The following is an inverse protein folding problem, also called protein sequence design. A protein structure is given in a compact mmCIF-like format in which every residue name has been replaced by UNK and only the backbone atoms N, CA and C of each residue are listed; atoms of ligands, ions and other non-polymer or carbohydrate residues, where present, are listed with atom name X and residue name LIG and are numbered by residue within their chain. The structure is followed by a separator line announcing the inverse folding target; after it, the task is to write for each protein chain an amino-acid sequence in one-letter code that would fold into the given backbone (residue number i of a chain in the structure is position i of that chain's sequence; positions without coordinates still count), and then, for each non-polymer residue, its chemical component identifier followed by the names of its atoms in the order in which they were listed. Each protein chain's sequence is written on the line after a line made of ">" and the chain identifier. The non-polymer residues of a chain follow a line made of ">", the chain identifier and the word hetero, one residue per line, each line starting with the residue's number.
data_IF_585526459960
#
_entry.id   IF_585526459960
#
_cell.length_a   1.000
_cell.length_b   1.000
_cell.length_c   1.000
_cell.angle_alpha   90.00
_cell.angle_beta   90.00
_cell.angle_gamma   90.00
#
_symmetry.space_group_name_H-M   'P 1'
#
loop_
_entity.id
_entity.type
_entity.pdbx_description
1 polymer ?
#
# COMPACT_ATOMS: atom_id res chain seq x y z
N UNK A 1 12.69 -22.45 12.96
CA UNK A 1 12.58 -21.15 12.05
C UNK A 1 12.97 -20.05 13.01
N UNK A 2 13.62 -19.14 12.77
CA UNK A 2 13.74 -17.49 13.48
C UNK A 2 12.61 -16.56 13.61
N UNK A 3 12.39 -16.55 14.17
CA UNK A 3 11.20 -15.35 14.26
C UNK A 3 11.92 -14.37 13.68
N UNK A 4 10.88 -13.38 12.82
CA UNK A 4 11.43 -12.23 11.86
C UNK A 4 10.58 -11.27 12.72
N UNK A 5 10.86 -9.80 13.08
CA UNK A 5 10.39 -8.82 13.76
C UNK A 5 10.81 -8.10 12.39
N UNK A 6 9.39 -7.01 12.61
CA UNK A 6 10.21 -5.55 11.90
C UNK A 6 10.39 -4.51 13.06
N UNK A 7 11.78 -4.18 12.66
CA UNK A 7 12.34 -2.89 13.86
C UNK A 7 12.02 -1.57 13.70
N UNK A 8 11.78 -1.14 12.97
CA UNK A 8 10.82 0.10 12.27
C UNK A 8 10.61 0.59 11.21
N UNK A 9 9.42 1.59 10.69
CA UNK A 9 8.80 1.74 9.73
C UNK A 9 8.89 3.32 9.49
N UNK A 10 8.71 3.69 8.39
CA UNK A 10 8.27 5.08 8.16
C UNK A 10 8.26 5.18 6.51
N UNK A 11 6.73 6.50 6.36
CA UNK A 11 6.12 6.25 5.51
C UNK A 11 6.33 8.19 4.70
N UNK A 12 6.02 8.18 3.38
CA UNK A 12 6.05 9.45 3.26
C UNK A 12 4.35 9.87 3.47
N UNK A 13 4.22 10.80 3.49
CA UNK A 13 2.85 11.81 3.02
C UNK A 13 2.08 10.88 1.75
N UNK A 14 0.74 10.93 1.33
CA UNK A 14 -0.03 10.77 0.49
C UNK A 14 0.07 11.65 -0.12
N UNK A 15 0.49 11.75 -1.60
CA UNK A 15 0.22 13.30 -2.62
C UNK A 15 -0.93 12.99 -3.62
N UNK A 16 -1.85 13.49 -3.63
CA UNK A 16 -2.88 13.41 -4.91
C UNK A 16 -2.50 13.40 -6.40
N UNK A 17 -3.10 12.95 -7.33
CA UNK A 17 -2.89 13.17 -8.83
C UNK A 17 -2.35 13.97 -9.61
N UNK A 18 -1.49 14.44 -9.56
CA UNK A 18 -0.55 15.96 -10.17
C UNK A 18 -0.71 16.78 -9.20
N UNK A 19 -0.83 15.90 -7.75
CA UNK A 19 -0.50 17.40 -6.43
C UNK A 19 1.03 17.72 -6.07
N UNK A 20 1.42 17.43 -5.27
CA UNK A 20 2.39 18.33 -4.41
C UNK A 20 4.11 17.54 -5.05
N UNK A 21 3.41 15.79 -5.02
CA UNK A 21 4.49 14.96 -4.85
C UNK A 21 4.55 14.59 -6.81
N UNK A 22 3.93 15.12 -7.46
CA UNK A 22 3.79 14.86 -9.08
C UNK A 22 4.99 15.31 -9.95
N UNK A 23 5.88 16.15 -9.21
CA UNK A 23 7.40 15.94 -9.92
C UNK A 23 8.44 15.03 -9.33
N UNK A 24 8.08 14.76 -8.27
CA UNK A 24 9.03 13.77 -7.38
C UNK A 24 9.10 12.04 -8.40
N UNK A 25 10.43 11.60 -8.11
CA UNK A 25 10.78 10.60 -9.24
C UNK A 25 9.92 8.97 -7.85
N UNK A 26 9.58 8.22 -8.37
CA UNK A 26 9.28 6.94 -7.19
C UNK A 26 10.99 6.67 -6.46
N UNK A 27 11.78 6.69 -7.13
CA UNK A 27 13.29 6.16 -6.26
C UNK A 27 13.60 7.58 -5.73
N UNK A 28 13.20 8.64 -5.68
CA UNK A 28 13.60 9.52 -4.29
C UNK A 28 12.97 9.44 -3.31
N UNK A 29 10.94 9.58 -3.72
CA UNK A 29 10.27 8.75 -2.49
C UNK A 29 10.83 7.43 -1.56
N UNK A 30 11.21 6.56 -2.82
CA UNK A 30 11.97 5.19 -1.49
C UNK A 30 12.99 5.48 -0.93
N UNK A 31 13.62 6.24 -1.81
CA UNK A 31 15.72 7.28 -0.95
C UNK A 31 15.19 7.70 0.37
N UNK A 32 13.76 8.19 0.33
CA UNK A 32 13.72 9.32 1.58
C UNK A 32 13.30 8.18 2.82
N UNK A 33 12.28 7.35 2.36
CA UNK A 33 11.46 6.53 3.58
C UNK A 33 12.29 5.51 3.93
N UNK A 34 13.48 4.82 3.01
CA UNK A 34 14.24 4.02 3.65
C UNK A 34 15.51 4.53 4.33
N UNK A 35 15.64 5.74 4.04
CA UNK A 35 16.78 6.32 4.95
C UNK A 35 16.34 6.92 6.22
N UNK A 36 14.75 7.08 6.31
CA UNK A 36 14.18 7.35 7.74
C UNK A 36 13.86 6.03 8.43
N UNK A 37 13.84 5.07 7.22
CA UNK A 37 13.61 3.96 8.43
C UNK A 37 14.49 2.89 8.72
N UNK A 38 15.95 3.14 7.81
CA UNK A 38 17.01 2.82 8.45
C UNK A 38 17.39 3.64 9.55
N UNK A 39 17.51 4.91 10.31
CA UNK A 39 17.68 6.02 10.83
C UNK A 39 17.01 5.31 12.71
N UNK A 40 16.02 4.87 11.82
CA UNK A 40 14.73 4.86 13.04
C UNK A 40 15.15 3.33 13.75
N UNK A 41 15.56 2.50 12.91
CA UNK A 41 15.92 1.28 13.25
C UNK A 41 16.90 1.37 14.46
N UNK A 42 17.92 2.14 14.56
CA UNK A 42 19.21 2.36 15.22
C UNK A 42 20.38 1.21 14.66
N UNK A 43 20.05 0.96 12.81
CA UNK A 43 21.17 0.13 12.74
C UNK A 43 21.90 0.71 11.71
N UNK A 44 23.12 1.04 11.45
CA UNK A 44 23.88 0.91 10.44
C UNK A 44 23.38 0.78 8.94
N UNK A 45 23.41 1.29 8.03
CA UNK A 45 22.61 0.89 6.79
C UNK A 45 23.61 -0.44 6.12
N UNK A 46 24.90 -0.64 6.40
CA UNK A 46 26.46 -1.62 6.88
C UNK A 46 25.10 -3.31 6.65
N UNK A 47 24.27 -2.96 7.91
CA UNK A 47 24.03 -4.39 7.93
C UNK A 47 22.58 -4.79 7.70
N UNK A 48 22.13 -3.94 6.43
CA UNK A 48 21.18 -4.27 5.20
C UNK A 48 22.22 -5.47 4.60
N UNK A 49 21.31 -6.48 4.69
CA UNK A 49 22.48 -7.37 3.98
C UNK A 49 20.96 -7.70 2.76
N UNK A 50 19.58 -7.45 2.33
CA UNK A 50 18.75 -8.08 1.75
C UNK A 50 17.63 -6.10 1.11
N UNK A 51 17.41 -6.48 -0.10
CA UNK A 51 16.40 -5.01 -0.25
C UNK A 51 15.31 -5.43 -1.12
N UNK A 52 14.20 -5.38 -0.52
CA UNK A 52 12.71 -5.88 -1.52
C UNK A 52 12.05 -4.44 -1.73
N UNK A 53 11.63 -4.11 -2.71
CA UNK A 53 10.89 -2.73 -3.08
C UNK A 53 9.89 -3.13 -3.53
N UNK A 54 8.25 -2.73 -3.51
CA UNK A 54 7.19 -3.11 -4.05
C UNK A 54 7.13 -1.61 -5.17
N UNK A 55 7.08 -1.75 -6.76
CA UNK A 55 6.85 -0.65 -7.20
C UNK A 55 5.64 -1.71 -8.80
N UNK A 56 5.19 -0.87 -9.40
CA UNK A 56 3.96 -1.39 -10.34
C UNK A 56 4.35 -0.58 -11.80
N UNK A 57 4.24 0.99 -12.08
CA UNK A 57 4.43 1.38 -12.66
C UNK A 57 5.94 2.45 -13.22
N UNK A 58 6.80 1.98 -14.07
CA UNK A 58 7.86 2.50 -14.53
C UNK A 58 7.47 3.71 -14.91
N UNK A 59 8.34 4.82 -14.08
CA UNK A 59 7.71 6.10 -14.87
C UNK A 59 8.65 6.88 -15.66
N UNK A 60 10.27 6.42 -15.08
CA UNK A 60 11.68 6.28 -16.33
C UNK A 60 12.39 5.21 -16.56
N UNK A 61 13.23 4.90 -17.20
CA UNK A 61 14.53 3.73 -16.98
C UNK A 61 14.93 3.33 -16.08
N UNK A 62 15.04 4.40 -15.61
CA UNK A 62 15.92 3.87 -13.47
C UNK A 62 14.99 3.27 -12.68
N UNK A 63 13.76 3.36 -12.75
CA UNK A 63 12.98 3.03 -11.81
C UNK A 63 12.89 1.15 -11.73
N UNK A 64 13.53 0.69 -13.13
CA UNK A 64 13.62 -0.92 -13.56
C UNK A 64 14.75 -1.18 -12.20
N UNK A 65 15.22 -0.68 -11.61
CA UNK A 65 16.30 -0.33 -10.70
C UNK A 65 15.97 -0.20 -9.47
N UNK A 66 14.59 0.55 -9.03
CA UNK A 66 14.42 1.10 -7.99
C UNK A 66 14.45 1.04 -6.77
N UNK A 67 14.63 -0.31 -6.13
CA UNK A 67 14.71 -1.06 -5.02
C UNK A 67 16.52 -0.85 -4.83
N UNK A 68 17.23 -0.98 -5.97
CA UNK A 68 19.05 -0.50 -5.73
C UNK A 68 19.06 0.88 -5.72
N UNK A 69 18.53 1.35 -6.39
CA UNK A 69 18.98 3.05 -6.61
C UNK A 69 18.47 3.45 -5.20
N UNK A 70 17.32 2.88 -4.84
CA UNK A 70 16.87 3.57 -3.09
C UNK A 70 17.70 3.08 -2.23
N UNK A 71 18.02 1.82 -2.28
CA UNK A 71 18.99 1.63 -0.96
C UNK A 71 20.59 2.31 -1.11
N UNK A 72 21.31 2.40 -2.48
CA UNK A 72 22.50 2.80 -2.43
C UNK A 72 22.28 4.34 -1.92
N UNK A 73 21.23 5.04 -2.21
CA UNK A 73 21.07 6.29 -1.90
C UNK A 73 20.44 6.34 -0.41
N UNK A 74 20.32 5.59 0.01
CA UNK A 74 20.05 5.43 1.44
C UNK A 74 21.33 4.94 2.62
N UNK A 75 22.16 4.90 1.65
CA UNK A 75 23.48 4.94 2.22
C UNK A 75 23.62 2.91 2.32
N UNK A 76 23.16 2.09 1.89
CA UNK A 76 23.54 0.44 1.80
C UNK A 76 24.46 0.27 1.05
N UNK A 77 25.24 -0.70 0.99
CA UNK A 77 26.51 -0.95 0.70
C UNK A 77 25.98 -1.02 -0.98
N UNK A 78 27.42 -1.07 -2.05
CA UNK A 78 26.81 -1.59 -3.40
C UNK A 78 26.84 -3.08 -3.39
N UNK A 79 27.84 -3.67 -2.25
CA UNK A 79 27.34 -5.17 -2.71
C UNK A 79 26.59 -5.60 -1.95
N UNK A 80 25.41 -5.03 -1.24
CA UNK A 80 23.98 -5.95 -1.37
C UNK A 80 22.85 -5.94 -2.03
N UNK A 81 22.72 -7.10 -2.14
CA UNK A 81 21.54 -7.52 -3.17
C UNK A 81 20.09 -6.61 -3.42
N UNK A 82 19.16 -6.34 -4.79
CA UNK A 82 17.99 -5.67 -4.15
C UNK A 82 17.48 -6.19 -5.45
N UNK A 83 16.10 -6.45 -5.29
CA UNK A 83 14.56 -6.63 -6.40
C UNK A 83 13.53 -5.66 -6.09
N UNK A 84 13.04 -5.62 -7.31
CA UNK A 84 12.09 -4.75 -7.61
C UNK A 84 10.56 -6.32 -7.33
N UNK A 85 9.73 -6.15 -6.88
CA UNK A 85 8.51 -6.89 -6.86
C UNK A 85 7.29 -6.24 -7.56
N UNK A 86 6.35 -6.84 -8.03
CA UNK A 86 5.39 -6.22 -8.91
C UNK A 86 3.93 -7.08 -8.72
N UNK A 87 3.18 -7.16 -7.34
CA UNK A 87 1.59 -7.53 -7.40
C UNK A 87 0.84 -6.67 -7.39
N UNK A 88 0.83 -6.09 -8.60
CA UNK A 88 0.03 -4.69 -8.38
C UNK A 88 -0.28 -3.91 -6.87
N UNK A 89 -1.69 -4.03 -6.92
CA UNK A 89 -1.83 -3.01 -5.17
C UNK A 89 -0.86 -3.82 -4.22
N UNK A 90 -1.24 -5.35 -4.34
CA UNK A 90 -0.36 -6.08 -3.01
C UNK A 90 1.19 -6.15 -3.10
N UNK A 91 1.89 -5.11 -4.14
CA UNK A 91 3.70 -5.01 -4.00
C UNK A 91 4.14 -4.91 -2.59
N UNK A 92 3.71 -4.21 -2.29
CA UNK A 92 4.37 -3.31 -0.52
C UNK A 92 4.60 -4.58 0.44
N UNK A 93 2.92 -5.63 0.70
CA UNK A 93 2.96 -6.65 1.40
C UNK A 93 4.33 -7.42 0.74
N UNK A 94 4.10 -7.84 -0.67
CA UNK A 94 4.53 -8.92 -1.00
C UNK A 94 6.07 -8.45 -1.30
N UNK A 95 6.45 -7.28 -1.12
CA UNK A 95 8.32 -7.05 -0.60
C UNK A 95 8.76 -7.28 0.84
N UNK A 96 7.42 -7.36 1.62
CA UNK A 96 7.50 -7.58 2.82
C UNK A 96 7.93 -8.92 3.41
N UNK A 97 7.07 -9.72 2.46
CA UNK A 97 6.87 -11.08 2.76
C UNK A 97 7.88 -11.72 2.12
N UNK A 98 8.29 -11.49 0.98
CA UNK A 98 9.68 -11.89 0.46
C UNK A 98 10.60 -11.16 1.26
N UNK A 99 11.05 -10.24 2.13
CA UNK A 99 12.32 -9.88 2.42
C UNK A 99 12.14 -10.90 3.94
N UNK A 100 10.88 -11.21 4.52
CA UNK A 100 10.59 -12.49 5.26
C UNK A 100 11.29 -13.66 5.31
N UNK A 101 11.36 -14.29 3.78
CA UNK A 101 11.41 -15.57 3.66
C UNK A 101 13.15 -15.90 3.10
N UNK A 102 13.24 -14.07 2.95
CA UNK A 102 14.93 -14.19 2.90
C UNK A 102 15.65 -14.45 3.77
N UNK A 103 15.23 -13.52 4.99
CA UNK A 103 15.66 -13.58 6.37
C UNK A 103 15.62 -14.65 7.11
N UNK A 104 14.23 -15.73 6.76
CA UNK A 104 14.06 -16.86 7.21
C UNK A 104 15.02 -18.15 6.82
N UNK A 105 15.50 -17.72 5.25
CA UNK A 105 16.19 -18.78 4.73
C UNK A 105 17.54 -18.44 4.96
N UNK A 106 18.12 -17.04 6.10
CA UNK A 106 19.42 -16.99 6.54
C UNK A 106 20.23 -16.47 5.60
N UNK A 107 19.56 -15.67 4.19
CA UNK A 107 20.27 -14.86 3.49
C UNK A 107 20.96 -13.55 3.57
N UNK A 108 20.30 -13.20 4.69
CA UNK A 108 20.83 -11.93 5.52
C UNK A 108 20.12 -12.02 7.06
N UNK A 109 20.51 -10.87 8.27
CA UNK A 109 20.23 -10.87 9.51
C UNK A 109 19.44 -9.59 9.01
N UNK A 110 19.45 -8.42 8.38
CA UNK A 110 18.52 -7.36 8.42
C UNK A 110 18.03 -7.65 6.95
N UNK A 111 16.99 -7.41 6.74
CA UNK A 111 16.37 -6.77 5.28
C UNK A 111 15.67 -5.38 5.37
N UNK A 112 15.71 -4.18 4.28
CA UNK A 112 14.75 -3.36 4.03
C UNK A 112 13.42 -3.65 3.36
N UNK A 113 12.50 -3.83 3.39
CA UNK A 113 11.24 -3.89 2.70
C UNK A 113 10.61 -2.59 2.91
N UNK A 114 9.61 -3.03 1.48
CA UNK A 114 8.77 -1.49 1.27
C UNK A 114 8.19 -1.24 0.11
N UNK A 115 7.49 -0.01 -0.62
CA UNK A 115 7.61 0.01 -1.91
C UNK A 115 7.23 1.77 -2.31
N UNK A 116 7.11 2.08 -3.29
CA UNK A 116 6.92 3.24 -3.89
C UNK A 116 6.44 3.28 -5.45
N UNK A 117 5.36 4.61 -5.45
CA UNK A 117 4.54 4.47 -6.40
C UNK A 117 4.89 6.26 -7.36
N UNK A 118 4.57 6.75 -8.06
CA UNK A 118 4.31 7.63 -8.66
C UNK A 118 3.21 7.43 -9.78
N UNK A 119 2.25 7.54 -9.31
CA UNK A 119 0.88 7.05 -10.18
C UNK A 119 0.77 8.61 -11.11
N UNK A 120 1.46 10.01 -10.68
CA UNK A 120 0.99 11.16 -11.01
C UNK A 120 2.14 11.39 -12.47
N UNK A 121 3.55 10.28 -12.48
CA UNK A 121 4.36 10.20 -13.54
C UNK A 121 3.95 8.94 -14.65
N UNK A 122 3.20 8.75 -14.75
CA UNK A 122 2.85 7.15 -15.62
C UNK A 122 2.84 7.59 -16.68
N UNK A 123 3.96 6.54 -17.52
CA UNK A 123 4.22 7.08 -19.10
C UNK A 123 3.10 6.98 -20.03
N UNK A 124 2.87 7.29 -21.24
CA UNK A 124 2.33 6.59 -22.00
C UNK A 124 3.50 6.10 -22.86
N UNK A 125 2.97 5.04 -23.61
CA UNK A 125 4.20 3.99 -24.20
C UNK A 125 3.47 4.22 -25.97
N UNK A 126 4.65 4.17 -26.50
CA UNK A 126 4.39 4.13 -28.38
C UNK A 126 4.53 3.05 -28.64
N UNK A 127 3.51 1.63 -28.84
CA UNK A 127 4.61 -0.17 -29.06
C UNK A 127 4.42 -0.31 -30.01
N UNK A 128 4.34 0.72 -31.41
CA UNK A 128 5.13 0.93 -32.85
C UNK A 128 6.55 1.42 -33.04
N UNK A 129 6.70 2.50 -31.78
CA UNK A 129 7.85 3.35 -32.38
C UNK A 129 9.43 2.66 -32.58
N UNK A 130 9.27 1.36 -31.62
CA UNK A 130 11.35 0.67 -32.25
C UNK A 130 10.71 0.55 -33.47
N UNK A 131 9.92 -0.13 -34.26
CA UNK A 131 9.92 -0.61 -35.68
C UNK A 131 9.22 0.39 -36.78
N UNK A 132 9.15 1.28 -36.10
CA UNK A 132 8.66 2.64 -37.17
C UNK A 132 7.14 2.35 -37.61
N UNK A 133 6.47 3.50 -37.86
CA UNK A 133 4.84 3.06 -38.06
C UNK A 133 4.66 3.98 -39.62
N UNK A 134 4.60 2.34 -40.65
CA UNK A 134 5.00 2.81 -41.76
C UNK A 134 3.74 3.49 -42.76
N UNK A 135 2.04 3.80 -42.08
CA UNK A 135 1.45 4.64 -42.81
C UNK A 135 0.18 4.30 -41.46
N UNK A 136 -0.68 5.41 -41.62
CA UNK A 136 -1.58 6.05 -40.36
C UNK A 136 -1.03 6.94 -39.38
N UNK A 137 -1.64 6.96 -38.11
CA UNK A 137 -2.14 7.58 -37.22
C UNK A 137 -1.20 6.96 -36.13
N UNK A 138 -0.06 7.13 -35.26
CA UNK A 138 0.30 6.55 -34.33
C UNK A 138 0.03 6.59 -32.86
N UNK A 139 -0.66 5.72 -32.19
CA UNK A 139 -1.59 5.69 -30.86
C UNK A 139 -0.50 5.07 -30.04
N UNK A 140 -0.42 6.49 -28.74
CA UNK A 140 -0.27 6.01 -27.59
C UNK A 140 -1.00 5.38 -26.62
N UNK A 141 -0.74 4.58 -25.54
CA UNK A 141 -1.24 3.77 -24.57
C UNK A 141 -0.57 4.38 -23.21
N UNK A 142 -2.23 4.69 -22.25
CA UNK A 142 -1.47 5.08 -21.04
C UNK A 142 -1.48 3.91 -19.76
N UNK A 143 0.26 3.91 -19.57
CA UNK A 143 0.26 3.05 -18.66
C UNK A 143 -0.45 2.84 -17.38
N UNK A 144 -0.53 3.88 -17.04
CA UNK A 144 -2.13 4.11 -15.56
C UNK A 144 -3.25 3.04 -16.20
N UNK A 145 -3.79 3.61 -17.27
CA UNK A 145 -4.76 3.12 -17.25
C UNK A 145 -4.43 1.26 -17.76
N UNK A 146 -3.63 1.05 -18.03
CA UNK A 146 -3.01 -0.36 -17.96
C UNK A 146 -2.80 -1.24 -16.93
N UNK A 147 -2.47 -0.51 -15.82
CA UNK A 147 -1.98 -0.81 -14.32
C UNK A 147 -3.56 -1.17 -14.21
N UNK A 148 -4.46 -0.16 -14.55
CA UNK A 148 -6.65 -0.20 -13.48
C UNK A 148 -7.01 -1.17 -14.68
N UNK A 149 -6.63 -1.41 -15.66
CA UNK A 149 -7.46 -2.42 -16.95
C UNK A 149 -7.14 -3.88 -16.48
N UNK A 150 -8.39 -4.89 -16.47
CA UNK A 150 -8.29 -5.95 -16.40
C UNK A 150 -7.96 -6.93 -17.52
N UNK A 151 -6.18 -7.22 -17.58
CA UNK A 151 -6.10 -7.84 -18.77
C UNK A 151 -6.69 -9.20 -19.40
N UNK A 152 -7.53 -10.05 -18.17
CA UNK A 152 -8.91 -10.87 -18.72
C UNK A 152 -9.88 -10.63 -19.50
N UNK A 153 -10.41 -9.04 -19.91
CA UNK A 153 -11.19 -8.37 -20.62
C UNK A 153 -12.54 -7.80 -19.51
N UNK A 154 -12.16 -8.00 -18.29
CA UNK A 154 -13.90 -7.20 -17.15
C UNK A 154 -13.28 -5.55 -17.84
N UNK A 155 -12.29 -4.90 -17.69
CA UNK A 155 -12.34 -3.65 -17.60
C UNK A 155 -12.05 -3.27 -16.76
N UNK A 156 -11.58 -1.76 -16.57
CA UNK A 156 -11.42 -1.20 -15.20
C UNK A 156 -11.55 -1.79 -14.18
N UNK A 157 -11.09 -1.39 -13.14
CA UNK A 157 -10.80 -2.18 -11.68
C UNK A 157 -12.00 -1.51 -11.20
N UNK A 158 -13.02 -0.57 -11.64
CA UNK A 158 -14.09 0.04 -10.79
C UNK A 158 -15.25 -0.76 -11.50
N UNK A 159 -15.05 -1.34 -12.53
CA UNK A 159 -15.96 -2.41 -13.12
C UNK A 159 -16.21 -3.86 -12.34
N UNK A 160 -14.89 -3.90 -11.90
CA UNK A 160 -15.25 -5.41 -11.27
C UNK A 160 -15.53 -5.23 -9.64
N UNK A 161 -15.40 -3.58 -8.89
CA UNK A 161 -16.16 -3.10 -8.19
C UNK A 161 -17.54 -3.13 -8.17
N UNK A 162 -18.25 -2.69 -9.14
CA UNK A 162 -19.31 -2.88 -9.35
C UNK A 162 -20.31 -4.33 -9.93
N UNK A 163 -19.44 -5.10 -9.75
CA UNK A 163 -19.62 -6.66 -10.47
C UNK A 163 -19.64 -7.15 -8.38
N UNK A 164 -18.56 -6.59 -7.45
CA UNK A 164 -18.86 -6.96 -6.29
C UNK A 164 -19.78 -6.32 -5.85
N UNK A 165 -20.41 -5.30 -5.85
CA UNK A 165 -21.28 -4.56 -5.78
C UNK A 165 -23.05 -5.54 -5.92
N UNK A 166 -22.65 -5.74 -6.89
CA UNK A 166 -24.11 -6.38 -7.28
C UNK A 166 -24.25 -8.39 -7.01
N UNK A 167 -23.25 -8.92 -6.57
CA UNK A 167 -22.96 -9.79 -5.99
C UNK A 167 -23.41 -10.16 -4.69
N UNK A 168 -22.83 -8.96 -3.56
CA UNK A 168 -23.16 -8.67 -2.09
C UNK A 168 -23.89 -8.36 -1.75
N UNK A 169 -25.03 -7.31 -2.92
CA UNK A 169 -26.00 -6.60 -2.36
C UNK A 169 -25.49 -5.12 -2.01
N UNK A 170 -24.71 -4.70 -2.25
CA UNK A 170 -23.93 -3.67 -1.47
C UNK A 170 -24.27 -2.26 -2.42
N UNK A 171 -25.49 -1.57 -1.70
CA UNK A 171 -26.22 -0.48 -2.02
C UNK A 171 -24.87 0.56 -2.03
N UNK A 172 -25.59 1.62 -3.08
CA UNK A 172 -25.26 3.07 -3.49
C UNK A 172 -25.21 3.37 -1.84
N UNK A 173 -25.75 3.57 -1.46
CA UNK A 173 -26.26 4.37 0.13
C UNK A 173 -25.09 3.78 1.00
N UNK A 174 -24.72 2.81 1.56
CA UNK A 174 -24.00 2.10 2.15
C UNK A 174 -22.61 2.56 1.82
N UNK A 175 -22.46 2.58 0.46
CA UNK A 175 -21.08 2.83 -0.16
C UNK A 175 -20.42 4.30 0.20
N UNK A 176 -21.76 5.11 0.09
CA UNK A 176 -21.75 6.50 -0.05
C UNK A 176 -21.01 6.98 2.03
N UNK A 177 -21.62 6.40 2.94
CA UNK A 177 -21.44 6.35 3.80
C UNK A 177 -20.80 5.65 4.64
N UNK A 178 -19.78 4.60 3.83
CA UNK A 178 -18.74 3.76 4.24
C UNK A 178 -17.54 5.17 3.59
N UNK A 179 -17.56 5.95 2.79
CA UNK A 179 -16.63 7.04 2.23
C UNK A 179 -16.28 7.86 2.94
N UNK A 180 -17.84 8.41 4.05
CA UNK A 180 -17.92 9.55 4.53
C UNK A 180 -17.31 9.29 5.93
N UNK A 181 -17.07 8.31 6.36
CA UNK A 181 -16.81 7.37 7.53
C UNK A 181 -15.37 7.58 7.75
N UNK A 182 -14.42 6.81 6.61
CA UNK A 182 -13.20 7.08 5.93
C UNK A 182 -12.52 8.50 5.95
N UNK A 183 -13.15 9.38 5.42
CA UNK A 183 -12.88 10.56 5.34
C UNK A 183 -13.10 11.12 6.90
N UNK A 184 -13.87 10.86 7.43
CA UNK A 184 -14.20 11.87 9.19
C UNK A 184 -13.03 10.74 9.88
N UNK A 185 -12.53 9.96 9.93
CA UNK A 185 -11.76 9.01 10.31
C UNK A 185 -10.31 9.53 10.16
N UNK A 186 -10.03 9.98 9.22
CA UNK A 186 -8.85 10.45 8.16
C UNK A 186 -8.65 11.82 8.91
N UNK A 187 -9.50 12.62 8.52
CA UNK A 187 -9.49 13.97 8.83
C UNK A 187 -9.23 14.10 10.32
N UNK A 188 -10.29 13.36 11.36
CA UNK A 188 -9.65 13.04 12.78
C UNK A 188 -8.47 12.21 13.11
N UNK A 189 -7.42 11.62 12.19
CA UNK A 189 -6.31 11.08 12.45
C UNK A 189 -5.32 12.46 12.40
N UNK A 190 -5.35 13.12 11.23
CA UNK A 190 -4.37 14.41 10.90
C UNK A 190 -4.82 15.23 11.90
N UNK A 191 -6.01 15.85 12.66
CA UNK A 191 -6.00 16.71 13.54
C UNK A 191 -5.41 16.40 14.32
N UNK A 192 -5.47 15.18 15.17
CA UNK A 192 -4.82 14.53 16.67
C UNK A 192 -3.10 14.21 16.34
N UNK A 193 -2.74 14.47 15.34
CA UNK A 193 -1.46 14.47 14.86
C UNK A 193 -0.95 12.43 14.99
N UNK A 194 -2.31 11.77 14.92
CA UNK A 194 -1.81 10.12 14.58
C UNK A 194 -0.91 9.71 13.73
N UNK A 195 -0.41 10.49 12.65
CA UNK A 195 0.67 10.34 11.70
C UNK A 195 1.68 10.74 11.40
N UNK A 196 2.05 11.64 12.84
CA UNK A 196 3.22 12.61 12.58
C UNK A 196 4.61 11.59 12.88
N UNK A 197 4.18 10.50 13.54
CA UNK A 197 5.52 9.89 14.09
C UNK A 197 5.43 8.91 12.68
N UNK A 198 4.48 8.69 11.96
CA UNK A 198 4.94 7.84 10.92
C UNK A 198 5.39 7.82 9.99
N UNK A 199 5.39 9.29 9.19
CA UNK A 199 5.56 10.49 8.04
C UNK A 199 6.91 10.81 8.28
N UNK A 200 7.77 10.94 7.47
CA UNK A 200 8.67 11.39 6.62
C UNK A 200 8.95 12.43 5.97
N UNK A 201 9.06 13.78 6.07
CA UNK A 201 9.23 14.69 5.01
C UNK A 201 9.20 14.58 3.93
N UNK A 202 8.66 14.94 2.86
CA UNK A 202 9.54 15.22 1.19
C UNK A 202 9.79 16.52 1.16
N UNK A 203 11.01 16.84 1.45
CA UNK A 203 11.64 18.13 1.11
C UNK A 203 12.01 18.24 -0.46
N UNK A 204 11.14 19.42 -1.17
CA UNK A 204 11.51 19.68 -2.41
C UNK A 204 12.01 21.08 -2.67
N UNK A 205 13.14 21.10 -3.65
CA UNK A 205 13.94 22.02 -3.86
C UNK A 205 13.24 23.01 -5.03
N UNK A 206 12.70 24.07 -5.05
CA UNK A 206 11.58 24.79 -6.05
C UNK A 206 12.22 26.07 -5.94
N UNK A 207 11.50 26.51 -7.14
CA UNK A 207 11.76 28.21 -7.73
C UNK A 207 12.28 29.39 -6.79
N UNK A 208 11.15 28.97 -5.45
CA UNK A 208 10.19 29.49 -4.53
C UNK A 208 11.13 29.26 -3.68
N UNK A 209 11.64 28.65 -3.10
CA UNK A 209 12.63 27.82 -2.27
C UNK A 209 12.17 26.33 -1.54
N UNK A 210 13.01 25.59 -1.00
CA UNK A 210 12.51 24.87 -0.04
C UNK A 210 10.95 24.71 0.07
N UNK A 211 10.67 23.28 0.02
CA UNK A 211 9.05 23.19 0.25
C UNK A 211 9.20 21.88 0.87
N UNK A 212 8.23 21.62 1.95
CA UNK A 212 8.18 20.13 2.75
C UNK A 212 6.76 19.72 2.63
N UNK A 213 6.56 18.45 2.65
CA UNK A 213 5.40 18.04 2.05
C UNK A 213 5.35 17.15 3.32
N UNK A 214 4.53 16.61 4.41
CA UNK A 214 4.15 16.36 5.41
C UNK A 214 3.11 15.72 6.16
N UNK A 215 2.13 16.05 5.06
CA UNK A 215 0.75 16.15 5.51
C UNK A 215 -0.20 15.02 4.23
N UNK A 216 -1.04 13.83 4.82
CA UNK A 216 -1.30 13.68 3.63
C UNK A 216 -3.12 14.78 3.03
N UNK A 217 -2.66 14.56 1.36
CA UNK A 217 -2.91 15.36 0.71
C UNK A 217 -3.95 14.98 -0.05
N UNK A 218 -4.69 13.87 -0.21
CA UNK A 218 -5.78 13.20 -0.24
C UNK A 218 -7.21 13.53 -0.08
N UNK A 219 -7.58 13.03 1.56
CA UNK A 219 -8.23 13.61 2.31
C UNK A 219 -9.44 14.85 1.84
N UNK A 220 -10.19 14.98 2.19
CA UNK A 220 -11.53 15.73 1.64
C UNK A 220 -12.60 15.74 2.30
N UNK A 221 -12.91 17.63 2.46
CA UNK A 221 -13.95 17.84 3.48
C UNK A 221 -15.47 17.32 2.29
N UNK A 222 -16.14 16.11 2.99
CA UNK A 222 -17.39 16.57 2.13
C UNK A 222 -18.92 16.01 3.36
N UNK A 223 -19.84 15.55 2.78
CA UNK A 223 -20.82 15.66 3.21
C UNK A 223 -21.69 14.32 2.73
N UNK A 224 -22.94 14.06 3.12
CA UNK A 224 -23.43 12.75 2.75
C UNK A 224 -24.42 13.41 1.49
N UNK A 225 -24.96 14.30 1.37
CA UNK A 225 -25.37 15.09 0.23
C UNK A 225 -24.42 15.11 -0.97
N UNK A 226 -23.17 15.80 -0.83
CA UNK A 226 -22.20 15.55 -1.64
C UNK A 226 -21.80 14.58 -2.31
N UNK A 227 -22.36 13.20 -1.48
CA UNK A 227 -21.13 11.81 -1.84
C UNK A 227 -22.75 11.01 -2.79
N UNK A 228 -23.90 11.75 -2.33
CA UNK A 228 -25.48 11.01 -3.14
C UNK A 228 -25.49 11.87 -4.45
N UNK A 229 -25.13 13.64 -4.60
CA UNK A 229 -25.06 14.11 -5.85
C UNK A 229 -23.44 13.44 -6.64
N UNK A 230 -22.91 12.71 -6.54
CA UNK A 230 -21.81 12.42 -7.65
C UNK A 230 -22.29 11.00 -8.55
N UNK A 231 -21.98 11.64 -9.88
CA UNK A 231 -22.55 10.45 -10.81
C UNK A 231 -21.88 9.12 -10.63
N UNK A 232 -22.46 7.73 -11.37
CA UNK A 232 -21.10 6.91 -11.18
C UNK A 232 -20.31 6.70 -12.11
N UNK A 233 -19.32 6.13 -11.92
CA UNK A 233 -18.50 6.52 -12.75
C UNK A 233 -17.66 5.79 -13.76
N UNK A 234 -18.19 4.01 -13.74
CA UNK A 234 -17.52 2.56 -14.47
C UNK A 234 -19.05 2.21 -14.81
N UNK A 235 -20.12 2.07 -14.88
CA UNK A 235 -21.68 1.92 -15.26
C UNK A 235 -22.08 3.08 -15.20
N UNK A 236 -23.21 3.09 -16.41
CA UNK A 236 -24.07 4.37 -16.24
C UNK A 236 -25.03 4.62 -15.45
N UNK A 237 -25.45 3.16 -14.95
CA UNK A 237 -26.48 2.71 -13.81
C UNK A 237 -25.44 2.03 -12.74
N UNK A 238 -24.57 2.30 -12.70
CA UNK A 238 -23.75 2.13 -11.67
C UNK A 238 -24.33 2.41 -10.30
N UNK A 239 -22.64 2.14 -9.15
CA UNK A 239 -23.10 2.73 -7.72
C UNK A 239 -21.58 3.02 -7.30
N UNK A 240 -20.63 2.69 -8.19
CA UNK A 240 -19.14 3.35 -7.93
C UNK A 240 -18.99 4.73 -8.22
N UNK A 241 -18.72 5.77 -7.06
CA UNK A 241 -18.11 6.99 -7.75
C UNK A 241 -16.87 7.23 -7.43
N UNK A 242 -16.42 8.39 -8.15
CA UNK A 242 -15.36 8.93 -7.26
C UNK A 242 -15.55 9.58 -5.89
N UNK A 243 -16.65 9.52 -5.14
CA UNK A 243 -16.50 9.59 -3.99
C UNK A 243 -16.52 8.56 -2.87
N UNK A 244 -16.45 7.29 -3.61
CA UNK A 244 -16.29 5.73 -2.97
C UNK A 244 -16.09 5.07 -3.60
N UNK A 245 -14.53 5.64 -4.15
CA UNK A 245 -13.52 5.18 -5.11
C UNK A 245 -11.97 5.87 -4.22
N UNK A 246 -10.88 5.05 -4.00
CA UNK A 246 -9.73 5.37 -3.99
C UNK A 246 -9.19 6.38 -4.84
N UNK A 247 -8.11 7.17 -4.49
CA UNK A 247 -7.38 8.10 -5.40
C UNK A 247 -6.57 7.21 -6.53
N UNK A 248 -6.05 8.20 -7.41
CA UNK A 248 -4.69 8.04 -8.10
C UNK A 248 -3.50 8.77 -6.97
N UNK A 249 -2.62 8.10 -6.54
CA UNK A 249 -1.91 8.39 -5.83
C UNK A 249 -0.54 8.27 -5.96
N UNK A 250 0.48 9.08 -4.99
CA UNK A 250 2.03 8.75 -5.19
C UNK A 250 2.34 9.14 -3.52
N UNK A 251 3.19 7.97 -3.60
CA UNK A 251 3.85 7.63 -2.05
C UNK A 251 4.43 6.55 -2.00
N UNK A 252 5.34 6.53 -0.53
CA UNK A 252 6.26 5.78 -0.39
C UNK A 252 6.43 5.13 1.24
N UNK A 253 6.58 3.74 1.33
CA UNK A 253 6.87 3.30 2.78
C UNK A 253 8.08 2.49 2.67
N UNK A 254 8.81 2.56 3.89
CA UNK A 254 9.88 1.04 3.99
C UNK A 254 10.11 0.92 5.68
N UNK A 255 10.37 -0.29 5.53
CA UNK A 255 10.58 -0.99 6.68
C UNK A 255 12.25 -1.63 6.81
N UNK A 256 12.67 -1.38 8.08
CA UNK A 256 13.66 -2.63 8.45
C UNK A 256 13.06 -3.75 9.37
N UNK A 257 13.22 -4.76 8.77
CA UNK A 257 13.12 -6.43 9.27
C UNK A 257 14.25 -6.89 9.84
N UNK A 258 14.26 -7.52 10.58
CA UNK A 258 15.10 -9.17 11.32
C UNK A 258 14.61 -9.73 11.55
N UNK A 259 16.23 -10.75 11.96
CA UNK A 259 16.10 -12.25 12.50
C UNK A 259 15.64 -11.49 13.99
N UNK A 260 15.31 -12.24 14.58
CA UNK A 260 14.64 -11.71 15.96
C UNK A 260 16.34 -12.07 17.09
N UNK A 261 17.15 -12.58 17.07
CA UNK A 261 18.34 -12.86 17.25
C UNK A 261 19.54 -12.21 16.67
N UNK A 262 19.16 -11.73 15.66
CA UNK A 262 20.30 -10.47 15.32
C UNK A 262 19.58 -9.00 15.55
N UNK A 263 18.80 -8.94 15.84
CA UNK A 263 18.04 -7.57 16.35
C UNK A 263 18.26 -7.86 18.41
N UNK A 264 18.24 -8.52 18.52
CA UNK A 264 18.47 -8.73 20.22
C UNK A 264 20.16 -8.73 20.40
N UNK A 265 20.83 -8.82 19.22
CA UNK A 265 22.39 -8.97 19.88
C UNK A 265 22.97 -7.57 18.71
N UNK A 266 21.97 -6.54 18.20
CA UNK A 266 22.18 -5.35 17.54
C UNK A 266 21.72 -4.30 19.30
N UNK A 267 21.12 -4.61 20.25
CA UNK A 267 20.77 -4.06 21.05
C UNK A 267 18.96 -3.17 20.01
N UNK A 268 18.35 -3.47 19.44
CA UNK A 268 17.51 -2.85 18.91
C UNK A 268 16.27 -3.51 18.93
N UNK A 269 14.90 -2.62 19.81
CA UNK A 269 13.56 -3.30 20.34
C UNK A 269 13.15 -2.96 18.95
N UNK A 270 12.04 -4.52 19.15
CA UNK A 270 11.44 -4.79 17.94
C UNK A 270 9.55 -4.25 17.77
N UNK A 271 9.36 -3.72 16.93
CA UNK A 271 7.93 -3.05 17.12
C UNK A 271 6.65 -3.89 17.11
N UNK A 272 7.26 -4.90 15.97
CA UNK A 272 6.45 -6.33 16.35
C UNK A 272 6.91 -7.39 15.99
N UNK A 273 6.47 -8.49 15.54
CA UNK A 273 6.85 -9.85 15.23
C UNK A 273 5.69 -10.43 13.90
N UNK A 274 6.16 -10.54 12.62
CA UNK A 274 5.50 -11.37 11.83
C UNK A 274 5.50 -12.94 12.37
N UNK A 275 3.89 -12.60 12.13
CA UNK A 275 3.50 -14.10 12.43
C UNK A 275 3.02 -15.23 11.97
N UNK A 276 2.23 -14.45 10.42
CA UNK A 276 1.97 -15.25 9.61
C UNK A 276 1.63 -14.58 8.15
N UNK A 277 1.64 -14.87 6.91
CA UNK A 277 1.03 -14.31 5.64
C UNK A 277 -0.02 -15.61 5.33
N UNK A 278 -0.42 -14.84 4.29
CA UNK A 278 -0.97 -15.98 3.13
C UNK A 278 -1.70 -14.99 1.52
N UNK A 279 -2.14 -15.91 0.81
CA UNK A 279 -2.32 -15.47 -0.56
C UNK A 279 -3.59 -16.41 -1.11
N UNK A 280 -4.25 -15.52 -2.01
CA UNK A 280 -5.05 -16.61 -2.85
C UNK A 280 -5.57 -16.04 -4.04
N UNK A 281 -6.49 -16.54 -4.61
CA UNK A 281 -6.46 -15.99 -5.89
C UNK A 281 -8.08 -16.50 -6.62
N UNK A 282 -8.50 -15.09 -6.41
CA UNK A 282 -10.38 -15.63 -7.15
C UNK A 282 -10.60 -15.17 -8.16
N UNK A 283 -11.64 -15.16 -8.87
CA UNK A 283 -12.05 -15.05 -10.53
C UNK A 283 -11.72 -13.46 -10.68
N UNK A 284 -10.62 -12.83 -11.81
CA UNK A 284 -11.00 -11.61 -12.20
C UNK A 284 -11.98 -10.28 -11.65
N UNK A 285 -12.88 -10.78 -12.25
CA UNK A 285 -14.28 -10.19 -12.53
C UNK A 285 -14.58 -9.35 -11.17
N UNK A 286 -13.76 -10.15 -9.91
CA UNK A 286 -14.46 -9.81 -8.76
C UNK A 286 -13.41 -9.71 -7.75
N UNK A 287 -12.28 -9.37 -8.31
CA UNK A 287 -10.68 -9.14 -7.70
C UNK A 287 -10.98 -8.52 -5.95
N UNK A 288 -12.10 -7.73 -6.01
CA UNK A 288 -12.16 -6.88 -4.74
C UNK A 288 -12.29 -7.75 -3.67
N UNK A 289 -13.00 -9.35 -3.75
CA UNK A 289 -13.30 -10.42 -2.57
C UNK A 289 -11.65 -11.12 -2.32
N UNK A 290 -11.10 -11.03 -2.92
CA UNK A 290 -9.25 -11.57 -3.05
C UNK A 290 -9.11 -11.44 -1.42
N UNK A 291 -9.05 -10.52 -0.97
CA UNK A 291 -9.22 -10.61 0.63
C UNK A 291 -9.40 -11.66 1.52
N UNK A 292 -10.92 -12.27 1.36
CA UNK A 292 -11.65 -13.12 2.21
C UNK A 292 -10.93 -14.57 2.04
N UNK A 293 -10.15 -14.81 0.54
CA UNK A 293 -9.61 -16.52 0.89
C UNK A 293 -7.89 -16.35 1.18
N UNK A 294 -7.89 -15.18 1.44
CA UNK A 294 -6.91 -14.99 1.52
C UNK A 294 -6.28 -14.81 3.07
N UNK A 295 -6.91 -14.08 4.50
CA UNK A 295 -7.23 -13.68 5.14
C UNK A 295 -7.98 -15.47 5.66
N UNK A 296 -8.73 -16.10 4.83
CA UNK A 296 -9.29 -17.42 5.99
C UNK A 296 -7.66 -18.19 5.52
N UNK A 297 -6.95 -18.02 5.21
CA UNK A 297 -6.03 -19.01 4.73
C UNK A 297 -4.95 -18.86 5.69
N UNK A 298 -4.60 -17.25 6.19
CA UNK A 298 -3.91 -16.92 7.22
C UNK A 298 -4.45 -17.24 8.49
N UNK A 299 -5.62 -17.21 8.75
CA UNK A 299 -6.52 -17.85 10.11
C UNK A 299 -6.03 -19.21 9.66
N UNK A 300 -6.18 -19.80 8.87
CA UNK A 300 -6.13 -21.76 9.14
C UNK A 300 -4.69 -21.60 10.03
N UNK A 301 -3.61 -21.19 9.02
CA UNK A 301 -2.35 -20.85 9.06
C UNK A 301 -1.69 -20.50 10.61
N UNK A 302 -2.53 -19.46 11.14
CA UNK A 302 -1.99 -19.31 12.41
C UNK A 302 -2.69 -19.60 13.73
N UNK A 303 -3.69 -20.20 13.49
CA UNK A 303 -5.01 -21.24 14.25
C UNK A 303 -5.62 -19.51 15.05
N UNK A 304 -5.32 -18.90 14.80
CA UNK A 304 -5.93 -17.40 14.96
C UNK A 304 -7.07 -17.03 14.17
N UNK A 305 -8.14 -16.46 15.38
CA UNK A 305 -9.90 -15.82 14.79
C UNK A 305 -9.70 -14.67 14.24
N UNK A 306 -10.35 -14.16 13.35
CA UNK A 306 -10.42 -12.64 13.28
C UNK A 306 -10.80 -11.39 14.71
N UNK A 307 -11.40 -12.11 15.74
CA UNK A 307 -11.37 -11.49 16.78
C UNK A 307 -10.06 -11.41 17.42
N UNK A 308 -8.96 -11.98 17.45
CA UNK A 308 -8.05 -12.01 17.86
C UNK A 308 -7.20 -10.47 17.25
N UNK A 309 -7.45 -10.08 16.53
CA UNK A 309 -6.90 -8.66 15.74
C UNK A 309 -7.31 -7.49 16.25
N UNK A 310 -6.45 -6.64 17.15
CA UNK A 310 -7.05 -5.20 17.58
C UNK A 310 -6.85 -4.19 16.43
N UNK A 311 -6.22 -4.30 15.76
CA UNK A 311 -6.19 -3.40 14.31
C UNK A 311 -6.37 -3.84 13.23
N UNK A 312 -7.00 -3.71 12.09
CA UNK A 312 -7.11 -4.59 11.03
C UNK A 312 -7.01 -3.35 10.02
N UNK A 313 -5.90 -3.70 9.43
CA UNK A 313 -5.81 -2.13 8.11
C UNK A 313 -5.99 -2.76 6.63
N UNK A 314 -7.63 -2.77 6.08
CA UNK A 314 -7.94 -3.42 4.83
C UNK A 314 -7.89 -2.25 3.76
N UNK A 315 -7.37 -2.61 2.97
CA UNK A 315 -7.30 -1.99 1.92
C UNK A 315 -8.87 -1.54 1.31
N UNK A 316 -8.86 0.23 1.36
CA UNK A 316 -10.24 0.44 0.65
C UNK A 316 -10.25 1.00 -0.76
N UNK A 317 -9.65 -0.11 -2.03
CA UNK A 317 -9.54 0.37 -3.36
C UNK A 317 -10.91 0.73 -3.75
N UNK A 318 -12.18 0.71 -2.93
CA UNK A 318 -13.53 0.76 -3.62
C UNK A 318 -14.26 0.48 -2.16
N UNK A 319 -15.05 1.23 -1.92
CA UNK A 319 -16.02 1.26 -0.19
C UNK A 319 -17.33 -0.17 -0.87
N UNK A 320 -17.53 -0.31 -2.27
CA UNK A 320 -17.92 -1.82 -2.33
C UNK A 320 -17.29 -2.94 -1.85
N UNK A 321 -15.96 -2.92 -2.27
CA UNK A 321 -15.24 -3.77 -1.89
C UNK A 321 -14.56 -3.96 -0.50
N UNK A 322 -14.61 -3.45 -0.17
CA UNK A 322 -14.06 -3.01 1.67
C UNK A 322 -15.65 -3.72 2.19
N UNK A 323 -16.45 -3.06 2.14
CA UNK A 323 -17.84 -3.22 2.81
C UNK A 323 -18.09 -5.19 2.60
N UNK A 324 -17.95 -5.70 1.08
CA UNK A 324 -17.88 -6.88 1.23
C UNK A 324 -17.15 -7.57 1.30
N UNK A 325 -15.71 -7.40 1.84
CA UNK A 325 -14.76 -8.12 2.60
C UNK A 325 -15.00 -8.27 4.03
N UNK A 326 -15.56 -6.91 4.22
CA UNK A 326 -15.81 -6.69 5.89
C UNK A 326 -17.26 -7.85 6.20
N UNK A 327 -18.16 -7.61 5.94
CA UNK A 327 -19.15 -8.20 6.00
C UNK A 327 -18.60 -9.78 5.86
N UNK A 328 -18.05 -9.94 4.43
CA UNK A 328 -17.55 -12.15 4.48
C UNK A 328 -16.69 -12.22 5.60
N UNK A 329 -16.18 -11.40 6.10
CA UNK A 329 -14.93 -12.14 7.25
C UNK A 329 -15.53 -11.90 9.25
N UNK A 330 -16.63 -11.01 8.50
CA UNK A 330 -17.12 -10.29 9.99
C UNK A 330 -16.30 -9.47 10.65
N UNK A 331 -15.55 -8.76 10.46
CA UNK A 331 -15.15 -8.01 10.56
C UNK A 331 -15.60 -6.79 11.24
N UNK A 332 -14.94 -6.71 12.49
CA UNK A 332 -15.88 -5.30 13.65
C UNK A 332 -15.03 -3.82 13.43
N UNK A 333 -16.17 -3.04 12.72
CA UNK A 333 -15.98 -2.37 12.24
C UNK A 333 -15.34 -0.51 13.07
N UNK A 334 -15.12 -1.08 14.41
CA UNK A 334 -14.52 -0.40 14.97
C UNK A 334 -12.91 -0.45 15.20
N UNK A 335 -12.75 -1.46 14.83
CA UNK A 335 -11.11 -2.47 14.47
C UNK A 335 -10.72 -1.83 12.98
N UNK A 336 -11.74 -1.72 12.06
CA UNK A 336 -11.04 -1.42 11.04
C UNK A 336 -10.43 -0.14 10.42
N UNK A 337 -9.50 0.06 9.97
CA UNK A 337 -8.95 1.36 9.35
C UNK A 337 -9.00 2.63 10.14
N UNK A 338 -8.97 2.48 11.37
CA UNK A 338 -9.78 3.50 12.76
C UNK A 338 -9.11 5.08 11.93
N UNK A 339 -8.16 4.84 11.25
CA UNK A 339 -7.86 6.18 11.31
C UNK A 339 -7.54 6.82 9.92
N UNK A 340 -9.03 6.02 8.88
CA UNK A 340 -9.13 5.94 7.60
C UNK A 340 -8.14 5.48 6.59
N UNK A 341 -9.20 4.96 5.46
CA UNK A 341 -8.23 3.62 4.55
C UNK A 341 -8.00 4.32 3.46
N UNK A 342 -7.91 3.93 2.10
CA UNK A 342 -7.99 4.57 0.94
C UNK A 342 -8.68 5.42 -0.09
N UNK A 343 -9.81 4.96 0.70
CA UNK A 343 -11.03 6.03 -0.14
C UNK A 343 -10.41 7.72 0.41
N UNK A 344 -9.98 7.65 1.73
CA UNK A 344 -9.97 9.02 1.95
C UNK A 344 -8.11 9.47 1.97
N UNK A 345 -7.65 8.11 2.47
CA UNK A 345 -6.07 8.35 2.36
C UNK A 345 -5.33 8.63 0.84
N UNK A 346 -5.68 7.69 -0.23
CA UNK A 346 -5.57 7.68 -1.48
C UNK A 346 -4.33 6.20 -1.48
N UNK A 347 -4.70 5.70 -2.76
CA UNK A 347 -4.22 4.54 -2.66
C UNK A 347 -2.44 4.04 -3.56
N UNK A 348 -1.59 4.75 -4.03
CA UNK A 348 -0.41 4.55 -4.36
C UNK A 348 -0.02 3.52 -4.41
N UNK A 349 -0.43 2.55 -5.80
CA UNK A 349 -0.39 1.31 -5.96
C UNK A 349 0.66 0.48 -5.28
N UNK A 350 1.92 0.34 -6.15
CA UNK A 350 2.88 -0.40 -5.37
C UNK A 350 3.44 -0.12 -3.72
N UNK A 351 3.49 1.47 -3.39
CA UNK A 351 3.26 1.22 -1.88
C UNK A 351 2.42 1.10 -1.01
N UNK A 352 1.06 0.83 -1.36
CA UNK A 352 -0.05 0.60 -0.59
C UNK A 352 -0.01 -0.40 0.85
N UNK A 353 0.56 -1.16 0.47
CA UNK A 353 0.76 -2.73 1.31
C UNK A 353 1.88 -2.23 2.46
N UNK A 354 2.84 -1.58 2.22
CA UNK A 354 4.09 -1.35 2.63
C UNK A 354 3.39 0.42 3.84
N UNK A 355 2.30 0.84 3.16
CA UNK A 355 2.08 2.22 3.92
C UNK A 355 1.05 1.73 4.73
N UNK A 356 0.21 0.98 4.62
CA UNK A 356 -0.87 -0.08 5.93
C UNK A 356 -0.15 -0.58 6.96
N UNK A 357 0.92 -1.20 6.38
CA UNK A 357 1.31 -2.33 7.18
C UNK A 357 2.36 -1.11 8.28
N UNK A 358 2.68 0.24 7.77
CA UNK A 358 3.36 1.06 9.21
C UNK A 358 2.58 1.62 9.68
N UNK A 359 1.15 2.14 9.06
CA UNK A 359 -0.34 2.55 9.39
C UNK A 359 -0.35 1.80 11.00
N UNK A 360 -0.47 0.36 10.43
CA UNK A 360 -1.10 -0.70 11.63
C UNK A 360 0.00 -1.02 12.94
N UNK A 361 1.16 -0.46 12.38
CA UNK A 361 2.44 -1.11 13.77
C UNK A 361 2.32 0.44 14.30
N UNK A 362 2.26 1.63 14.23
CA UNK A 362 1.72 2.99 14.87
C UNK A 362 0.47 2.83 15.30
N UNK A 363 -0.28 2.32 14.69
CA UNK A 363 -1.54 2.28 15.45
C UNK A 363 -1.52 0.78 17.08
N UNK A 364 -1.14 0.16 16.32
CA UNK A 364 -0.70 -0.90 18.08
C UNK A 364 -0.02 -0.30 18.68
N UNK A 365 1.07 0.46 18.57
CA UNK A 365 1.86 1.39 20.11
C UNK A 365 0.85 2.32 20.33
N UNK A 366 -0.18 2.90 19.45
CA UNK A 366 -0.74 4.10 20.20
C UNK A 366 -1.57 3.30 21.20
N UNK A 367 -2.62 2.25 20.76
CA UNK A 367 -3.40 2.00 21.44
C UNK A 367 -3.41 0.86 22.21
N UNK A 368 -1.57 0.09 22.68
CA UNK A 368 -1.28 -0.77 23.22
C UNK A 368 -1.90 -2.43 22.83
N UNK A 369 -2.52 -1.79 21.53
CA UNK A 369 -2.96 -3.03 20.98
C UNK A 369 -2.39 -4.53 20.75
N UNK A 370 -2.64 -4.94 20.80
CA UNK A 370 -1.65 -7.20 20.59
C UNK A 370 -1.38 -7.46 18.98
N UNK A 371 -2.38 -7.08 18.25
CA UNK A 371 -2.27 -7.95 16.82
C UNK A 371 -3.00 -6.87 15.75
N UNK A 372 -2.45 -6.95 14.60
CA UNK A 372 -2.81 -6.39 13.53
C UNK A 372 -2.59 -7.19 12.61
N UNK A 373 -4.14 -7.41 11.52
CA UNK A 373 -3.93 -7.72 10.06
C UNK A 373 -4.04 -6.63 9.24
N UNK A 374 -2.88 -7.36 7.97
CA UNK A 374 -3.32 -6.19 6.98
C UNK A 374 -3.66 -7.11 5.69
N UNK A 375 -4.28 -6.61 5.06
CA UNK A 375 -4.95 -7.25 3.99
C UNK A 375 -5.50 -6.43 2.72
N UNK A 376 -5.47 -6.77 1.62
CA UNK A 376 -5.81 -6.24 0.17
C UNK A 376 -6.29 -6.34 -0.62
N UNK A 377 -6.94 -6.88 -1.49
CA UNK A 377 -7.60 -7.27 -3.24
C UNK A 377 -6.26 -6.70 -3.89
N UNK A 378 -6.28 -7.45 -5.19
CA UNK A 378 -4.96 -6.89 -6.21
C UNK A 378 -5.58 -7.61 -7.54
N UNK A 379 -5.62 -6.63 -8.13
CA UNK A 379 -6.05 -6.55 -9.78
C UNK A 379 -5.56 -7.37 -10.42
N UNK A 380 -6.57 -8.22 -11.24
CA UNK A 380 -6.76 -9.77 -11.98
C UNK A 380 -7.01 -10.61 -11.06
N UNK A 381 -7.87 -10.81 -10.02
CA UNK A 381 -8.23 -11.73 -9.11
C UNK A 381 -7.31 -12.33 -7.92
N UNK A 382 -6.53 -10.95 -7.47
CA UNK A 382 -6.04 -12.11 -5.84
C UNK A 382 -6.18 -11.16 -4.96
N UNK A 383 -5.83 -11.48 -3.39
CA UNK A 383 -5.60 -10.88 -2.53
C UNK A 383 -4.39 -11.79 -1.58
N UNK A 384 -4.21 -10.76 -0.63
CA UNK A 384 -2.79 -11.39 0.25
C UNK A 384 -3.07 -10.25 1.66
N UNK A 385 -2.76 -10.97 2.68
CA UNK A 385 -3.21 -11.09 3.96
C UNK A 385 -1.93 -11.30 4.91
N UNK A 386 -1.45 -10.13 5.52
CA UNK A 386 -0.16 -10.61 6.96
C UNK A 386 -0.77 -10.20 7.87
N UNK A 387 -0.09 -10.95 9.29
CA UNK A 387 -0.25 -10.69 10.62
C UNK A 387 0.59 -10.56 11.32
N UNK A 388 0.73 -9.48 12.20
CA UNK A 388 1.89 -8.92 13.14
C UNK A 388 1.17 -9.04 14.73
N UNK A 389 2.12 -9.34 15.19
CA UNK A 389 1.92 -9.21 17.05
C UNK A 389 3.20 -8.42 17.20
N UNK A 390 2.50 -7.32 18.37
CA UNK A 390 3.67 -6.41 19.08
C UNK A 390 4.68 -6.93 20.37
N UNK A 391 5.42 -6.56 19.98
CA UNK A 391 6.53 -7.16 21.29
C UNK A 391 6.37 -5.65 21.95
N UNK A 392 6.19 -6.29 23.17
CA UNK A 392 5.81 -5.99 24.02
C UNK A 392 6.52 -4.11 24.80
#
# INVERSE_FOLDING_TARGET
>A
MSDIVIVSGARSAIGSFGGALAGVPPIDLATTVSTAAIERAGVAPDRIGHVVMGHVINTEPRDMYLSRAAAMGAGVPDTVPAMNVNRLCGSGVQAIISAVQSLMLGDADFALAGGAESMSRSPYILPAARWGQKMGDVSAQDMMLGALNCPFGTGHMGVTAENVAAEHDVSREAQDAFALESQTRAARAIAEGRFAEQIVPVVQQTRRGETRFDTDEHPKKTSAEQLAALRPAFRKEGTVTAGNASGLNDGAAALVLARAEAAEAAGVTPMARVIGYAHAGVRPEVMGIGPVPAVEALLKRTGLSVGDFDVIESNEAFAAQALAVSAALGFDPARVNPNGGAVALGHPVGATGAIITVKALYELRRTRGKRALVTMCIGGGQGIALALEAVG
#
